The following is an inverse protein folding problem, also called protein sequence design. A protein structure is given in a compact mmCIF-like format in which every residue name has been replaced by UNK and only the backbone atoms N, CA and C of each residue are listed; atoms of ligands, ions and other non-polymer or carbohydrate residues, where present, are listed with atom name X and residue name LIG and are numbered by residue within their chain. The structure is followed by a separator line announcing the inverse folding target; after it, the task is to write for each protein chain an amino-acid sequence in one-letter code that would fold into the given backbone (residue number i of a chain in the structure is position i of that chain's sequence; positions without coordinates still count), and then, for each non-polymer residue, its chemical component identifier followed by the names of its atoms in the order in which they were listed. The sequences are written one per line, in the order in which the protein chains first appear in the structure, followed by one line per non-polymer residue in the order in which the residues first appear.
data_IF_112673008466
#
_entry.id   IF_112673008466
#
_cell.length_a   1.000
_cell.length_b   1.000
_cell.length_c   1.000
_cell.angle_alpha   90.00
_cell.angle_beta   90.00
_cell.angle_gamma   90.00
#
_symmetry.space_group_name_H-M   'P 1'
#
loop_
_entity.id
_entity.type
_entity.pdbx_description
1 polymer ?
#
# COMPACT_ATOMS: atom_id res chain seq x y z
N UNK A 1 -12.87 -5.35 17.97
CA UNK A 1 -11.63 -5.54 17.68
C UNK A 1 -11.21 -6.59 18.06
N UNK A 2 -10.89 -7.75 17.18
CA UNK A 2 -10.10 -9.14 17.92
C UNK A 2 -8.80 -8.57 18.66
N UNK A 3 -7.99 -10.03 19.27
CA UNK A 3 -7.00 -9.53 20.02
C UNK A 3 -6.16 -9.42 18.70
N UNK A 4 -4.98 -8.63 18.56
CA UNK A 4 -4.04 -8.12 17.38
C UNK A 4 -3.62 -9.47 17.23
N UNK A 5 -2.82 -10.83 17.94
CA UNK A 5 -2.40 -12.25 16.99
C UNK A 5 -3.58 -12.89 16.51
N UNK A 6 -4.88 -12.04 16.60
CA UNK A 6 -5.60 -13.35 15.35
C UNK A 6 -6.12 -12.79 14.28
N UNK A 7 -5.58 -11.15 14.43
CA UNK A 7 -5.53 -10.34 13.02
C UNK A 7 -4.56 -10.92 12.07
N UNK A 8 -2.91 -11.33 12.56
CA UNK A 8 -2.16 -11.59 11.93
C UNK A 8 -2.08 -13.25 11.45
N UNK A 9 -2.75 -13.95 12.71
CA UNK A 9 -2.74 -14.96 11.96
C UNK A 9 -3.60 -15.59 10.44
N UNK A 10 -5.21 -14.39 10.52
CA UNK A 10 -5.54 -14.56 9.59
C UNK A 10 -5.16 -14.13 7.82
N UNK A 11 -4.21 -12.67 8.51
CA UNK A 11 -3.39 -12.19 7.23
C UNK A 11 -2.54 -13.71 6.90
N UNK A 12 -1.54 -14.30 7.46
CA UNK A 12 -0.74 -15.27 7.37
C UNK A 12 -1.53 -16.54 6.30
N UNK A 13 -2.66 -16.42 7.29
CA UNK A 13 -3.76 -17.62 6.44
C UNK A 13 -3.67 -17.42 5.26
N UNK A 14 -4.90 -16.07 4.66
CA UNK A 14 -5.53 -15.60 3.81
C UNK A 14 -4.11 -15.49 2.37
N UNK A 15 -2.85 -15.39 2.75
CA UNK A 15 -1.97 -14.78 1.76
C UNK A 15 -1.20 -16.21 1.28
N UNK A 16 -0.95 -16.89 2.51
CA UNK A 16 -0.64 -18.10 2.35
C UNK A 16 -1.25 -19.05 1.51
N UNK A 17 -2.40 -19.02 0.83
CA UNK A 17 -3.60 -19.84 0.16
C UNK A 17 -3.14 -19.17 -1.61
N UNK A 18 -2.26 -18.28 -1.78
CA UNK A 18 -1.82 -17.25 -2.85
C UNK A 18 -0.48 -18.38 -3.57
N UNK A 19 -0.72 -18.90 -4.60
CA UNK A 19 0.44 -20.39 -5.06
C UNK A 19 1.75 -19.31 -5.22
N UNK A 20 1.25 -17.91 -5.57
CA UNK A 20 2.77 -17.37 -6.00
C UNK A 20 3.52 -16.91 -5.20
N UNK A 21 3.02 -17.01 -3.75
CA UNK A 21 3.37 -16.29 -2.53
C UNK A 21 4.06 -17.09 -1.79
N UNK A 22 5.61 -17.30 -1.32
CA UNK A 22 6.61 -17.82 -0.96
C UNK A 22 6.98 -17.31 0.71
N UNK A 23 7.01 -16.90 1.05
CA UNK A 23 6.66 -16.24 2.59
C UNK A 23 5.68 -14.91 2.46
N UNK A 24 5.25 -14.98 3.92
CA UNK A 24 4.51 -13.88 4.52
C UNK A 24 5.27 -13.47 6.48
N UNK A 25 5.69 -12.35 6.29
CA UNK A 25 5.53 -11.95 7.71
C UNK A 25 4.82 -10.54 7.67
N UNK A 26 4.25 -10.76 8.95
CA UNK A 26 3.54 -9.74 9.53
C UNK A 26 3.95 -9.20 10.87
N UNK A 27 4.07 -7.90 10.92
CA UNK A 27 4.73 -7.16 11.88
C UNK A 27 3.94 -5.74 12.37
N UNK A 28 3.60 -5.10 13.50
CA UNK A 28 4.00 -3.56 13.62
C UNK A 28 5.44 -2.87 14.14
N UNK A 29 5.67 -2.54 13.27
CA UNK A 29 6.37 -1.17 13.10
C UNK A 29 5.93 -0.54 14.37
N UNK A 30 6.52 -0.60 15.20
CA UNK A 30 7.51 0.63 16.72
C UNK A 30 6.60 1.50 16.82
N UNK A 31 5.29 2.44 16.45
CA UNK A 31 4.77 3.16 17.23
C UNK A 31 3.61 3.09 17.67
N UNK A 32 3.79 3.49 18.63
CA UNK A 32 2.67 2.93 20.50
C UNK A 32 1.58 3.64 20.00
N UNK A 33 0.92 3.94 18.71
CA UNK A 33 -0.37 5.13 18.40
C UNK A 33 -0.73 4.27 17.73
N UNK A 34 -0.24 3.00 17.15
CA UNK A 34 -1.44 2.21 16.07
C UNK A 34 -2.53 1.85 16.38
N UNK A 35 -3.29 3.08 15.94
CA UNK A 35 -4.39 3.02 15.99
C UNK A 35 -5.25 2.08 14.18
N UNK A 36 -5.18 0.94 14.02
CA UNK A 36 -5.98 0.48 13.51
C UNK A 36 -5.02 -0.46 11.96
N UNK A 37 -4.33 -0.93 11.78
CA UNK A 37 -3.92 -2.16 11.48
C UNK A 37 -2.12 -2.67 11.37
N UNK A 38 -2.18 -4.03 11.26
CA UNK A 38 -0.97 -4.52 10.77
C UNK A 38 -0.12 -4.57 9.56
N UNK A 39 1.02 -4.57 9.53
CA UNK A 39 2.05 -4.15 8.27
C UNK A 39 2.34 -5.70 7.49
N UNK A 40 1.90 -5.48 6.49
CA UNK A 40 2.37 -7.34 5.85
C UNK A 40 2.91 -6.74 4.98
N UNK A 41 4.61 -7.55 5.24
CA UNK A 41 5.33 -7.86 3.65
C UNK A 41 5.04 -9.45 3.48
N UNK A 42 5.04 -9.17 1.95
CA UNK A 42 4.49 -10.67 0.97
C UNK A 42 6.27 -10.53 0.10
N UNK A 43 6.66 -11.85 0.07
CA UNK A 43 7.50 -12.61 -0.57
C UNK A 43 7.38 -13.41 -1.48
N UNK A 44 7.44 -13.45 -3.55
CA UNK A 44 6.89 -13.76 -3.81
C UNK A 44 7.77 -15.00 -4.53
N UNK A 45 7.52 -15.78 -5.28
CA UNK A 45 8.12 -17.14 -5.13
C UNK A 45 9.26 -16.55 -6.66
N UNK A 46 9.35 -15.84 -7.30
CA UNK A 46 10.58 -14.87 -8.10
C UNK A 46 11.02 -13.79 -7.51
N UNK A 47 11.03 -13.85 -5.78
CA UNK A 47 11.72 -12.95 -4.91
C UNK A 47 11.20 -11.65 -5.20
N UNK A 48 10.24 -11.41 -5.79
CA UNK A 48 9.72 -9.48 -5.57
C UNK A 48 9.14 -9.78 -3.69
N UNK A 49 8.91 -8.29 -3.91
CA UNK A 49 8.28 -8.26 -2.23
C UNK A 49 7.55 -6.83 -2.36
N UNK A 50 6.50 -7.01 -2.16
CA UNK A 50 5.23 -6.04 -1.62
C UNK A 50 5.17 -6.01 0.02
N UNK A 51 5.50 -4.74 0.33
CA UNK A 51 4.51 -4.23 1.65
C UNK A 51 3.50 -3.50 1.83
N UNK A 52 2.42 -4.47 2.42
CA UNK A 52 0.94 -3.14 3.00
C UNK A 52 0.90 -2.94 4.55
N UNK A 53 0.61 -1.42 4.04
CA UNK A 53 0.16 -1.06 5.94
C UNK A 53 -1.42 -1.43 6.02
N UNK A 54 -2.37 -1.04 7.34
CA UNK A 54 -3.50 -0.84 7.79
C UNK A 54 -4.30 -2.61 7.28
N UNK A 55 -3.52 -2.98 7.38
CA UNK A 55 -4.14 -4.82 6.79
C UNK A 55 -4.59 -5.46 8.14
N UNK A 56 -6.24 -5.54 7.97
CA UNK A 56 -6.88 -5.91 9.17
C UNK A 56 -7.85 -7.38 8.93
N UNK A 57 -8.07 -7.04 9.72
CA UNK A 57 -9.67 -8.49 9.24
C UNK A 57 -10.40 -7.80 8.03
N UNK A 58 -10.57 -6.72 7.78
CA UNK A 58 -11.85 -6.19 6.84
C UNK A 58 -10.70 -5.85 5.75
N UNK A 59 -9.15 -6.28 5.68
CA UNK A 59 -8.35 -5.99 4.25
C UNK A 59 -8.48 -6.80 2.91
N UNK A 60 -9.22 -8.11 3.54
CA UNK A 60 -9.93 -9.62 2.18
C UNK A 60 -11.16 -9.21 2.43
N UNK A 61 -11.79 -9.97 0.80
CA UNK A 61 -12.99 -9.75 0.64
C UNK A 61 -13.54 -8.22 -0.03
N UNK A 62 -15.02 -8.88 -0.35
CA UNK A 62 -15.98 -7.89 -0.67
C UNK A 62 -16.07 -6.34 0.37
N UNK A 63 -15.86 -6.67 1.25
CA UNK A 63 -16.23 -5.27 2.50
C UNK A 63 -14.76 -4.96 2.31
N UNK A 64 -13.76 -5.11 1.75
CA UNK A 64 -12.61 -4.26 2.08
C UNK A 64 -12.83 -3.04 1.22
N UNK A 65 -11.80 -1.72 2.38
CA UNK A 65 -11.70 -0.47 2.24
C UNK A 65 -10.61 0.22 1.50
N UNK A 66 -9.75 -0.70 2.09
CA UNK A 66 -8.24 -0.39 1.74
C UNK A 66 -6.96 -1.15 1.35
N UNK A 67 -6.27 -0.96 0.54
CA UNK A 67 -5.23 -1.54 -0.30
C UNK A 67 -3.83 0.08 -0.03
N UNK A 68 -3.44 -0.16 1.39
CA UNK A 68 -2.20 0.39 1.12
C UNK A 68 -0.89 0.16 0.83
N UNK A 69 -0.49 0.36 -0.09
CA UNK A 69 1.02 -0.24 -0.97
C UNK A 69 2.08 0.80 -0.21
N UNK A 70 3.28 -0.09 0.86
CA UNK A 70 4.14 1.40 1.79
C UNK A 70 5.40 0.43 1.10
N UNK A 71 5.47 -0.18 0.21
CA UNK A 71 6.65 -0.89 -0.47
C UNK A 71 6.31 -1.35 -1.52
N UNK A 72 7.18 -1.16 -2.99
CA UNK A 72 6.96 -2.10 -3.98
C UNK A 72 8.12 -1.88 -4.74
N UNK A 73 8.68 -2.91 -5.46
CA UNK A 73 10.11 -2.53 -6.14
C UNK A 73 11.18 -2.18 -5.36
N UNK A 74 11.11 -2.49 -4.34
CA UNK A 74 12.47 -0.97 -3.34
C UNK A 74 12.07 -0.10 -3.35
N UNK A 75 11.41 0.63 -4.13
CA UNK A 75 10.52 1.98 -4.09
C UNK A 75 9.55 1.86 -2.56
N UNK A 76 9.55 2.96 -2.08
CA UNK A 76 8.07 3.61 -0.76
C UNK A 76 7.46 4.82 -1.81
N UNK A 77 6.42 4.08 -2.22
CA UNK A 77 5.34 4.97 -2.96
C UNK A 77 5.02 5.57 -1.74
N UNK A 78 4.54 7.13 -2.13
CA UNK A 78 4.21 7.94 -1.19
C UNK A 78 3.20 8.94 -1.70
N UNK A 79 1.80 8.59 -1.31
CA UNK A 79 0.82 10.23 -1.27
C UNK A 79 1.31 11.22 -0.06
N UNK A 80 1.28 12.31 -0.74
CA UNK A 80 0.80 13.46 -0.19
C UNK A 80 -0.57 14.43 -0.25
N UNK A 81 -1.05 14.86 0.11
CA UNK A 81 -2.40 15.76 0.44
C UNK A 81 -2.42 16.96 1.04
N UNK A 82 -2.81 18.04 0.86
CA UNK A 82 -2.61 19.14 1.22
C UNK A 82 -2.98 19.27 3.04
N UNK A 83 -4.62 18.69 3.35
CA UNK A 83 -4.87 18.12 4.19
C UNK A 83 -4.40 17.31 5.40
N UNK A 84 -3.58 16.15 4.30
CA UNK A 84 -3.46 15.21 5.36
C UNK A 84 -2.29 14.60 5.45
N UNK A 85 -1.55 15.55 4.83
CA UNK A 85 0.28 14.85 5.18
C UNK A 85 0.68 13.96 3.73
N UNK A 86 1.65 13.22 4.61
CA UNK A 86 2.23 11.94 3.45
C UNK A 86 1.74 10.90 4.19
N UNK A 87 1.59 9.63 3.47
CA UNK A 87 1.31 8.74 3.79
C UNK A 87 1.34 7.71 2.96
N UNK A 88 1.17 6.13 2.80
CA UNK A 88 0.90 5.08 1.64
C UNK A 88 0.33 5.48 0.65
N UNK A 89 0.27 4.92 -0.43
CA UNK A 89 -1.05 4.96 -1.28
C UNK A 89 -2.23 4.09 -0.74
N UNK A 90 -3.19 4.21 -1.23
CA UNK A 90 -4.24 3.51 -1.08
C UNK A 90 -5.06 3.16 -2.67
N UNK A 91 -4.76 1.90 -3.27
CA UNK A 91 -5.15 1.61 -4.23
C UNK A 91 -6.44 1.12 -5.03
N UNK A 92 -6.96 0.98 -3.41
CA UNK A 92 -8.40 0.70 -3.28
C UNK A 92 -9.24 1.26 -4.67
N UNK A 93 -10.09 0.58 -5.12
CA UNK A 93 -11.45 0.99 -6.04
C UNK A 93 -12.06 2.16 -5.56
N UNK A 94 -12.30 2.84 -4.72
CA UNK A 94 -13.13 3.79 -3.99
C UNK A 94 -11.45 4.97 -3.49
N UNK A 95 -10.80 4.83 -3.53
CA UNK A 95 -9.84 5.33 -3.45
C UNK A 95 -9.03 6.48 -4.19
N UNK A 96 -8.57 7.49 -4.36
CA UNK A 96 -8.27 8.44 -5.32
C UNK A 96 -7.16 7.60 -6.87
N UNK A 97 -6.53 6.86 -6.34
CA UNK A 97 -5.40 6.04 -7.14
C UNK A 97 -6.48 5.20 -7.52
N UNK A 98 -7.46 4.58 -7.07
CA UNK A 98 -8.21 3.35 -7.62
C UNK A 98 -8.03 2.72 -9.15
N UNK A 99 -8.08 4.30 -10.22
CA UNK A 99 -8.05 4.19 -11.48
C UNK A 99 -7.14 3.83 -12.41
N UNK A 100 -6.29 3.48 -11.48
CA UNK A 100 -4.38 2.98 -11.98
C UNK A 100 -4.89 1.71 -12.53
N UNK A 101 -5.36 0.85 -11.79
CA UNK A 101 -5.63 -0.35 -12.20
C UNK A 101 -6.84 -0.60 -13.23
N UNK A 102 -6.78 -1.34 -14.28
CA UNK A 102 -8.02 -1.73 -14.60
C UNK A 102 -7.97 -3.85 -15.29
N UNK A 103 -9.35 -3.59 -14.14
CA UNK A 103 -10.07 -3.89 -13.56
C UNK A 103 -9.21 -3.41 -11.52
N UNK A 104 -10.32 -1.79 -11.03
CA UNK A 104 -9.60 -1.80 -10.01
C UNK A 104 -9.28 -2.81 -9.00
N UNK A 105 -8.46 -2.75 -8.20
CA UNK A 105 -7.86 -3.57 -7.19
C UNK A 105 -8.94 -3.57 -6.03
N UNK A 106 -9.47 -4.83 -5.34
CA UNK A 106 -10.51 -5.25 -4.62
C UNK A 106 -10.07 -5.20 -3.44
N UNK A 107 -8.96 -5.73 -2.81
CA UNK A 107 -8.70 -6.08 -1.60
C UNK A 107 -7.08 -6.33 -1.41
N UNK A 108 -6.50 -6.70 -0.39
CA UNK A 108 -5.01 -6.97 -0.07
C UNK A 108 -4.58 -8.35 -1.06
N UNK A 109 -5.36 -9.54 -1.00
CA UNK A 109 -5.39 -10.73 -1.86
C UNK A 109 -5.20 -9.88 -3.12
N UNK A 110 -6.62 -9.46 -3.69
CA UNK A 110 -6.24 -9.22 -5.26
C UNK A 110 -4.93 -8.39 -5.60
N UNK A 111 -4.75 -7.29 -4.84
CA UNK A 111 -3.28 -7.15 -4.81
C UNK A 111 -2.21 -7.91 -5.04
N UNK A 112 -1.80 -8.56 -4.14
CA UNK A 112 -1.04 -9.87 -4.13
C UNK A 112 -1.17 -10.54 -5.50
N UNK A 113 -1.59 -11.39 -5.74
CA UNK A 113 -2.06 -11.71 -6.72
C UNK A 113 -1.84 -11.28 -7.85
N UNK A 114 -2.40 -10.12 -8.76
CA UNK A 114 -1.64 -8.64 -9.17
C UNK A 114 -0.57 -8.52 -9.11
N UNK A 115 0.24 -9.01 -8.17
CA UNK A 115 2.09 -7.96 -7.78
C UNK A 115 2.88 -7.28 -8.80
N UNK A 116 2.81 -8.32 -9.77
CA UNK A 116 3.62 -7.76 -10.88
C UNK A 116 2.82 -6.23 -11.44
N UNK A 117 1.69 -5.83 -11.50
CA UNK A 117 0.60 -4.90 -11.83
C UNK A 117 1.32 -3.45 -11.17
N UNK A 118 1.64 -3.72 -9.53
CA UNK A 118 1.93 -3.34 -8.54
C UNK A 118 3.33 -2.51 -8.77
N UNK A 119 3.88 -3.71 -9.12
CA UNK A 119 5.36 -3.15 -9.08
C UNK A 119 5.80 -2.71 -10.32
N UNK A 120 5.03 -2.77 -11.44
CA UNK A 120 5.20 -1.98 -12.55
C UNK A 120 4.45 -0.83 -12.28
N UNK A 121 3.31 -0.78 -11.88
CA UNK A 121 2.47 0.76 -11.57
C UNK A 121 3.75 1.64 -10.73
N UNK A 122 4.28 1.04 -9.27
CA UNK A 122 5.16 1.93 -8.10
C UNK A 122 6.45 2.33 -9.00
N UNK A 123 7.02 1.67 -10.31
CA UNK A 123 7.66 1.58 -10.77
C UNK A 123 8.15 2.76 -12.02
N UNK A 124 6.72 3.45 -12.31
CA UNK A 124 6.42 3.94 -13.47
C UNK A 124 6.14 5.52 -12.48
N UNK A 125 6.29 5.67 -11.39
CA UNK A 125 5.71 6.44 -10.79
C UNK A 125 7.31 7.62 -10.49
N UNK A 126 7.08 9.07 -10.97
CA UNK A 126 8.31 10.09 -10.62
C UNK A 126 8.82 9.89 -9.40
N UNK A 127 10.31 10.09 -10.09
CA UNK A 127 10.93 9.99 -8.75
C UNK A 127 11.09 11.06 -7.66
N UNK A 128 10.64 10.62 -6.51
CA UNK A 128 10.40 12.34 -5.61
C UNK A 128 11.72 13.13 -5.39
N UNK A 129 12.02 14.88 -5.56
CA UNK A 129 10.58 15.25 -5.61
C UNK A 129 9.59 15.68 -6.66
N UNK A 130 9.41 14.94 -7.63
CA UNK A 130 8.79 15.35 -8.88
C UNK A 130 7.67 14.22 -8.62
N UNK A 131 6.23 15.10 -8.77
CA UNK A 131 5.02 14.54 -8.65
C UNK A 131 4.15 14.84 -9.39
N UNK A 132 3.40 13.74 -9.79
CA UNK A 132 2.23 13.64 -10.98
C UNK A 132 1.18 13.90 -9.68
N UNK A 133 -0.15 14.46 -10.00
CA UNK A 133 -1.28 14.89 -9.29
C UNK A 133 -2.61 14.29 -10.08
N UNK A 134 -3.03 13.91 -8.81
CA UNK A 134 -4.84 13.27 -9.31
C UNK A 134 -6.13 13.96 -8.15
N UNK A 135 -7.18 13.83 -8.97
CA UNK A 135 -8.16 14.40 -7.66
C UNK A 135 -8.96 12.92 -7.30
N UNK A 136 -9.28 13.24 -5.86
CA UNK A 136 -9.98 12.04 -4.88
C UNK A 136 -11.45 12.36 -5.53
N UNK A 137 -12.14 10.94 -5.15
CA UNK A 137 -13.85 11.27 -5.79
C UNK A 137 -14.46 12.08 -5.16
N UNK A 138 -13.77 13.03 -3.89
CA UNK A 138 -14.99 14.39 -3.13
C UNK A 138 -13.72 15.42 -3.84
N UNK A 139 -13.14 15.54 -4.86
CA UNK A 139 -12.67 16.72 -5.56
C UNK A 139 -11.23 17.58 -4.66
N UNK A 140 -10.53 16.19 -4.04
CA UNK A 140 -9.17 16.39 -3.49
C UNK A 140 -8.18 16.47 -4.00
N UNK A 141 -7.54 17.36 -4.38
CA UNK A 141 -6.04 17.20 -5.19
C UNK A 141 -4.98 16.33 -4.19
N UNK A 142 -4.48 15.10 -4.88
CA UNK A 142 -3.61 14.29 -3.97
C UNK A 142 -2.14 13.94 -4.85
N UNK A 143 -1.01 14.25 -4.65
CA UNK A 143 0.29 14.34 -5.50
C UNK A 143 1.05 12.75 -5.21
N UNK A 144 1.29 12.11 -5.91
CA UNK A 144 1.84 11.14 -5.48
C UNK A 144 3.48 11.16 -6.17
N UNK A 145 4.12 10.24 -5.78
CA UNK A 145 5.71 9.92 -6.09
C UNK A 145 6.29 8.35 -5.74
N UNK A 146 7.59 7.72 -5.97
CA UNK A 146 8.00 6.76 -5.34
C UNK A 146 9.69 7.22 -5.15
N UNK A 147 9.86 6.73 -3.87
CA UNK A 147 11.38 6.67 -3.87
C UNK A 147 12.55 6.06 -3.33
N UNK A 148 13.79 5.59 -3.51
CA UNK A 148 14.63 4.45 -2.74
C UNK A 148 14.04 4.02 -1.64
N UNK A 149 13.74 3.22 -1.35
CA UNK A 149 13.68 2.80 0.55
C UNK A 149 14.82 2.99 0.97
N UNK A 150 16.35 3.19 0.07
CA UNK A 150 17.87 3.69 1.14
C UNK A 150 17.78 4.77 0.93
N UNK A 151 17.16 5.82 0.69
CA UNK A 151 17.38 7.13 0.16
C UNK A 151 16.89 7.86 1.58
N UNK A 152 18.55 8.37 2.23
CA UNK A 152 18.37 8.75 3.40
C UNK A 152 16.96 10.15 3.89
N UNK A 153 17.27 11.19 3.20
CA UNK A 153 16.83 12.42 2.55
C UNK A 153 15.08 11.81 2.43
N UNK A 154 14.51 12.64 3.65
CA UNK A 154 12.87 13.10 2.81
C UNK A 154 12.45 13.65 2.22
N UNK A 155 11.55 13.50 1.25
CA UNK A 155 11.00 14.56 -0.30
C UNK A 155 10.64 15.62 0.47
N UNK A 156 11.01 17.02 0.63
CA UNK A 156 10.10 18.33 0.59
C UNK A 156 8.50 18.09 0.34
N UNK A 157 7.85 18.31 1.56
CA UNK A 157 6.35 18.35 1.52
C UNK A 157 5.90 19.17 0.18
N UNK A 158 5.05 18.57 -0.99
CA UNK A 158 4.59 19.54 -1.82
C UNK A 158 4.22 20.62 -1.60
N UNK A 159 4.51 21.44 -2.34
CA UNK A 159 3.68 22.89 -2.25
C UNK A 159 2.32 23.17 -2.26
N UNK A 160 1.12 23.19 -1.20
CA UNK A 160 -0.12 23.08 -1.38
C UNK A 160 -0.72 25.10 -2.00
N UNK A 161 -1.54 24.91 -2.58
CA UNK A 161 -1.88 25.89 -3.30
C UNK A 161 -2.76 26.52 -2.26
#
# INVERSE_FOLDING_TARGET
MLPAQREVQRAEEVLRTIDTVAATSVGCRGTLLATNGLCVEVTMKDGARLTFDHVGFDAFGSTAVNVFVSEAAGLVPRIASCEGGVTSPNFHRVSALGHHFQPTLIDVKDAVFRYREVLEEVQFWPECPQYWETQDKRGANVRYCARKKTAVDEPPRPACP
#
